data_IF_629877381370
#
_entry.id   IF_629877381370
#
_cell.length_a   1.000
_cell.length_b   1.000
_cell.length_c   1.000
_cell.angle_alpha   90.00
_cell.angle_beta   90.00
_cell.angle_gamma   90.00
#
_symmetry.space_group_name_H-M   'P 1'
#
loop_
_entity.id
_entity.type
_entity.pdbx_description
1 polymer ?
#
# COMPACT_ATOMS: atom_id res chain seq x y z
N UNK A 1 -7.38 12.21 -1.84
CA UNK A 1 -8.44 11.49 -0.96
C UNK A 1 -9.20 12.62 -0.15
N UNK A 2 -11.05 11.81 -0.10
CA UNK A 2 -11.18 12.00 0.59
C UNK A 2 -11.32 11.33 1.80
N UNK A 3 -12.31 11.34 2.85
CA UNK A 3 -12.69 11.41 4.08
C UNK A 3 -13.24 9.83 4.07
N UNK A 4 -13.60 9.16 3.00
CA UNK A 4 -13.95 8.14 3.26
C UNK A 4 -12.65 7.09 2.87
N UNK A 5 -11.71 7.66 1.92
CA UNK A 5 -10.82 6.67 1.37
C UNK A 5 -9.25 7.24 2.64
N UNK A 6 -9.66 8.12 3.59
CA UNK A 6 -8.73 7.91 4.90
C UNK A 6 -9.08 6.89 6.41
N UNK A 7 -10.47 6.87 6.13
CA UNK A 7 -11.37 5.88 6.71
C UNK A 7 -10.62 4.30 6.49
N UNK A 8 -10.47 4.00 5.07
CA UNK A 8 -10.70 3.31 4.73
C UNK A 8 -8.95 2.55 4.71
N UNK A 9 -7.94 4.09 4.36
CA UNK A 9 -6.81 3.71 4.52
C UNK A 9 -6.46 3.13 5.72
N UNK A 10 -7.28 3.82 7.18
CA UNK A 10 -6.65 3.45 8.41
C UNK A 10 -7.40 1.96 8.39
N UNK A 11 -8.21 1.57 8.32
CA UNK A 11 -8.85 0.62 8.38
C UNK A 11 -7.51 -0.92 7.88
N UNK A 12 -7.22 -0.69 6.63
CA UNK A 12 -5.87 -1.69 6.37
C UNK A 12 -4.95 -1.46 7.11
N UNK A 13 -4.31 -0.41 7.65
CA UNK A 13 -2.90 0.06 8.41
C UNK A 13 -3.35 -0.92 9.29
N UNK A 14 -4.88 -0.92 9.93
CA UNK A 14 -4.79 -1.36 11.22
C UNK A 14 -4.85 -3.07 10.70
N UNK A 15 -5.38 -3.37 10.03
CA UNK A 15 -5.29 -4.80 9.64
C UNK A 15 -3.91 -5.43 9.19
N UNK A 16 -3.13 -4.89 9.16
CA UNK A 16 -1.87 -5.25 8.94
C UNK A 16 -0.82 -5.04 10.05
N UNK A 17 -1.09 -3.92 10.81
CA UNK A 17 -1.00 -4.31 12.43
C UNK A 17 -1.44 -5.40 13.02
N UNK A 18 -2.61 -5.75 13.08
CA UNK A 18 -2.71 -6.95 13.72
C UNK A 18 -2.00 -8.39 12.97
N UNK A 19 -2.03 -8.03 11.69
CA UNK A 19 -0.60 -9.45 11.19
C UNK A 19 0.04 -9.72 12.10
N UNK A 20 0.92 -8.15 12.68
CA UNK A 20 2.22 -8.50 13.04
C UNK A 20 3.41 -8.47 12.56
N UNK A 21 4.60 -8.05 13.33
CA UNK A 21 5.77 -8.20 12.14
C UNK A 21 5.95 -8.78 11.01
N UNK A 22 5.96 -9.93 11.12
CA UNK A 22 6.41 -10.80 9.66
C UNK A 22 5.54 -10.93 8.37
N UNK A 23 4.19 -10.58 9.11
CA UNK A 23 3.31 -10.52 7.77
C UNK A 23 2.19 -9.73 7.37
N UNK A 24 3.06 -8.20 7.78
CA UNK A 24 2.65 -7.34 8.02
C UNK A 24 3.47 -6.68 6.12
N UNK A 25 2.77 -6.46 5.44
CA UNK A 25 3.45 -6.27 3.97
C UNK A 25 3.92 -4.15 3.48
N UNK A 26 3.01 -3.32 4.93
CA UNK A 26 3.83 -1.82 4.73
C UNK A 26 4.25 -1.83 5.92
N UNK A 27 5.40 -2.46 6.24
CA UNK A 27 6.35 -2.42 7.05
C UNK A 27 7.26 -1.26 6.04
N UNK A 28 7.83 -0.01 7.40
CA UNK A 28 9.17 0.28 6.78
C UNK A 28 8.79 2.13 6.52
N UNK A 29 9.41 2.71 5.45
CA UNK A 29 8.45 3.81 5.17
C UNK A 29 8.04 4.24 3.70
N UNK A 30 7.37 4.78 3.70
CA UNK A 30 6.69 4.97 2.55
C UNK A 30 5.82 6.26 1.84
N UNK A 31 5.64 5.98 0.46
CA UNK A 31 4.82 6.93 -0.06
C UNK A 31 3.57 6.31 -0.76
N UNK A 32 2.38 6.91 0.28
CA UNK A 32 1.00 6.41 0.08
C UNK A 32 0.22 7.31 -1.18
N UNK A 33 -0.29 6.27 -2.34
CA UNK A 33 -0.66 6.82 -3.65
C UNK A 33 -2.10 5.98 -4.04
N UNK A 34 -3.32 7.24 -3.79
CA UNK A 34 -4.42 7.16 -4.01
C UNK A 34 -4.96 7.41 -5.42
N UNK A 35 -4.80 5.77 -6.34
CA UNK A 35 -4.90 6.09 -7.36
C UNK A 35 -6.67 5.83 -7.89
N UNK A 36 -7.50 6.75 -8.66
CA UNK A 36 -8.64 6.48 -9.27
C UNK A 36 -8.97 6.60 -10.94
N UNK A 37 -8.58 5.98 -11.29
CA UNK A 37 -8.68 6.29 -13.30
C UNK A 37 -9.48 5.09 -13.35
N UNK A 38 -10.77 5.11 -13.93
CA UNK A 38 -12.10 4.17 -14.44
C UNK A 38 -11.97 2.82 -14.13
N UNK A 39 -11.33 2.08 -13.33
CA UNK A 39 -10.94 1.16 -12.22
C UNK A 39 -11.36 1.12 -11.35
N UNK A 40 -11.18 -0.33 -10.53
CA UNK A 40 -11.34 -0.53 -9.25
C UNK A 40 -10.32 0.54 -8.43
N UNK A 41 -10.52 1.90 -7.39
CA UNK A 41 -9.51 2.75 -6.65
C UNK A 41 -8.16 1.42 -5.61
N UNK A 42 -7.68 2.26 -5.60
CA UNK A 42 -6.74 1.37 -4.96
C UNK A 42 -5.65 2.37 -3.93
N UNK A 43 -4.83 1.75 -3.03
CA UNK A 43 -3.90 2.34 -2.57
C UNK A 43 -2.48 1.41 -2.96
N UNK A 44 -1.88 1.98 -3.34
CA UNK A 44 -0.03 1.67 -3.63
C UNK A 44 0.79 2.59 -2.44
N UNK A 45 1.16 1.52 -1.62
CA UNK A 45 2.53 1.51 -0.76
C UNK A 45 4.10 1.17 -1.64
N UNK A 46 3.89 2.63 -1.92
CA UNK A 46 5.37 2.99 -2.87
C UNK A 46 6.78 2.86 -1.45
N UNK A 47 7.48 1.95 -1.57
CA UNK A 47 8.85 1.96 -0.94
C UNK A 47 10.26 2.20 -1.54
N UNK A 48 10.10 3.46 -1.50
CA UNK A 48 11.29 4.44 -3.01
C UNK A 48 11.84 5.40 -1.62
N UNK A 49 13.22 4.99 -1.94
CA UNK A 49 14.14 5.98 -1.31
C UNK A 49 13.90 7.34 -1.70
N UNK A 50 13.33 8.01 -3.31
CA UNK A 50 13.17 8.79 -3.44
C UNK A 50 12.05 8.70 -4.31
N UNK A 51 11.25 9.53 -4.68
CA UNK A 51 10.42 9.64 -5.71
C UNK A 51 11.03 8.98 -6.93
N UNK A 52 12.12 9.13 -7.59
CA UNK A 52 12.50 8.51 -8.91
C UNK A 52 13.08 7.01 -8.43
N UNK A 53 13.91 6.81 -7.01
CA UNK A 53 14.47 5.10 -7.10
C UNK A 53 13.76 4.55 -6.32
N UNK A 54 12.76 3.90 -6.46
CA UNK A 54 12.18 2.27 -6.00
C UNK A 54 13.00 1.25 -6.25
N UNK A 55 13.42 0.47 -5.08
CA UNK A 55 14.50 -1.40 -5.00
C UNK A 55 13.11 -1.92 -4.95
N UNK A 56 11.76 -1.72 -4.22
CA UNK A 56 10.91 -2.50 -4.75
C UNK A 56 9.66 -2.44 -5.66
N UNK A 57 9.04 -3.09 -5.87
CA UNK A 57 7.20 -3.05 -6.50
C UNK A 57 6.57 -2.92 -4.94
N UNK A 58 5.45 -1.81 -5.27
CA UNK A 58 4.54 -1.26 -4.37
C UNK A 58 4.05 -2.50 -3.87
N UNK A 59 3.41 -2.53 -2.64
CA UNK A 59 2.38 -3.23 -2.06
C UNK A 59 1.42 -2.50 -2.38
N UNK A 60 0.35 -3.17 -3.20
CA UNK A 60 -1.11 -2.76 -3.55
C UNK A 60 -2.15 -3.07 -3.08
N UNK A 61 -3.00 -2.35 -2.28
CA UNK A 61 -4.58 -3.05 -1.83
C UNK A 61 -5.94 -2.04 -2.55
N UNK A 62 -6.82 -2.92 -2.46
CA UNK A 62 -8.50 -2.08 -2.92
C UNK A 62 -8.76 -1.19 -1.67
N UNK A 63 -9.37 -0.30 -1.93
CA UNK A 63 -9.97 0.71 -0.89
C UNK A 63 -11.29 -0.22 -0.13
N UNK A 64 -11.32 -1.55 -0.69
CA UNK A 64 -12.04 -2.38 0.32
C UNK A 64 -11.16 -3.27 1.57
N UNK A 65 -9.64 -2.97 1.10
CA UNK A 65 -9.00 -3.73 1.97
C UNK A 65 -8.54 -5.03 1.38
N UNK A 66 -8.65 -5.09 0.22
CA UNK A 66 -7.99 -6.42 -0.38
C UNK A 66 -6.91 -6.41 -0.86
N UNK A 67 -5.92 -7.42 -0.42
CA UNK A 67 -4.55 -7.53 -0.90
C UNK A 67 -4.57 -7.53 -2.62
N UNK A 68 -3.82 -6.57 -3.71
CA UNK A 68 -4.16 -7.05 -5.22
C UNK A 68 -2.40 -7.30 -5.31
N UNK A 69 -1.54 -6.96 -4.71
CA UNK A 69 -0.41 -6.87 -4.86
C UNK A 69 0.71 -7.30 -3.65
N UNK A 70 1.18 -7.77 -3.39
CA UNK A 70 2.33 -8.07 -1.86
C UNK A 70 3.28 -7.21 -1.95
N UNK A 71 3.90 -6.83 -3.69
CA UNK A 71 5.24 -5.94 -3.22
C UNK A 71 6.11 -7.02 -4.00
N UNK A 72 7.49 -6.09 -3.24
CA UNK A 72 8.46 -7.10 -3.15
C UNK A 72 9.16 -6.68 -4.07
N UNK A 73 11.02 -7.10 -4.09
CA UNK A 73 11.95 -6.46 -4.30
C UNK A 73 11.86 -6.81 -6.59
N UNK A 74 12.47 -5.77 -6.97
CA UNK A 74 12.27 -5.69 -8.29
C UNK A 74 13.03 -6.44 -8.85
N UNK A 75 14.33 -7.07 -8.24
CA UNK A 75 15.66 -7.80 -8.71
C UNK A 75 15.23 -9.04 -7.74
N UNK A 76 15.50 -10.00 -7.98
CA UNK A 76 15.49 -11.15 -7.35
C UNK A 76 15.40 -12.40 -7.98
#
# INVERSE_FOLDING_TARGET
MGLKQLEALVEILQQEIEKGRRENNVLGTWHIHYEKQDEKPVFSFNKCESEVYCEERPTVFSVEGELIDAGGPLFG
#
